data_IF_932106480023
#
_entry.id   IF_932106480023
#
_cell.length_a   1.000
_cell.length_b   1.000
_cell.length_c   1.000
_cell.angle_alpha   90.00
_cell.angle_beta   90.00
_cell.angle_gamma   90.00
#
_symmetry.space_group_name_H-M   'P 1'
#
loop_
_entity.id
_entity.type
_entity.pdbx_description
1 polymer ?
#
# COMPACT_ATOMS: atom_id res chain seq x y z
N UNK A 1 -26.07 3.92 -2.59
CA UNK A 1 -26.00 2.85 -0.74
C UNK A 1 -26.42 3.89 0.44
N UNK A 2 -26.69 3.50 1.39
CA UNK A 2 -26.95 4.24 2.75
C UNK A 2 -24.92 3.86 3.26
N UNK A 3 -24.47 4.36 3.93
CA UNK A 3 -22.98 3.66 4.74
C UNK A 3 -23.22 2.64 5.83
N UNK A 4 -22.42 1.48 5.75
CA UNK A 4 -23.20 0.35 6.38
C UNK A 4 -23.67 -0.73 5.79
N UNK A 5 -24.01 -0.37 4.28
CA UNK A 5 -25.24 -1.09 3.86
C UNK A 5 -24.36 -2.09 2.93
N UNK A 6 -24.94 -3.34 2.59
CA UNK A 6 -24.12 -4.33 1.61
C UNK A 6 -25.59 -4.11 0.03
N UNK A 7 -24.94 -4.54 -0.97
CA UNK A 7 -25.09 -4.55 -2.23
C UNK A 7 -25.17 -6.02 -2.68
N UNK A 8 -26.21 -6.86 -3.06
CA UNK A 8 -25.84 -8.35 -3.36
C UNK A 8 -26.26 -8.21 -4.85
N UNK A 9 -25.32 -8.35 -5.98
CA UNK A 9 -25.76 -8.69 -7.08
C UNK A 9 -25.27 -10.33 -7.50
N UNK A 10 -26.58 -10.90 -8.21
CA UNK A 10 -26.77 -12.00 -8.44
C UNK A 10 -27.12 -12.90 -9.68
N UNK A 11 -26.51 -13.31 -10.40
CA UNK A 11 -27.38 -13.87 -11.24
C UNK A 11 -27.92 -14.37 -11.43
N UNK A 12 -29.05 -14.67 -12.73
CA UNK A 12 -30.27 -14.91 -13.27
C UNK A 12 -30.53 -16.61 -12.83
N UNK A 13 -29.38 -16.99 -12.59
CA UNK A 13 -29.16 -18.55 -12.76
C UNK A 13 -29.99 -19.19 -11.26
N UNK A 14 -29.85 -18.13 -10.25
CA UNK A 14 -30.34 -18.42 -8.94
C UNK A 14 -31.95 -18.46 -8.83
N UNK A 15 -32.55 -17.54 -9.65
CA UNK A 15 -33.76 -17.71 -9.90
C UNK A 15 -34.46 -18.58 -10.99
N UNK A 16 -33.73 -19.23 -11.30
CA UNK A 16 -34.37 -19.91 -13.08
C UNK A 16 -34.25 -21.54 -12.29
N UNK A 17 -33.35 -21.59 -11.25
CA UNK A 17 -33.26 -23.08 -10.63
C UNK A 17 -34.73 -23.68 -10.32
N UNK A 18 -35.16 -24.94 -10.49
CA UNK A 18 -36.19 -25.69 -10.60
C UNK A 18 -35.85 -26.55 -9.53
N UNK A 19 -37.31 -26.75 -8.94
CA UNK A 19 -37.71 -27.92 -8.24
C UNK A 19 -37.92 -28.93 -9.04
N UNK A 20 -38.09 -30.36 -8.55
CA UNK A 20 -38.62 -31.72 -9.23
C UNK A 20 -39.94 -30.77 -9.88
N UNK A 21 -40.91 -30.82 -9.07
CA UNK A 21 -42.14 -30.53 -10.05
C UNK A 21 -42.28 -29.17 -10.69
N UNK A 22 -41.22 -28.76 -11.40
CA UNK A 22 -40.66 -27.84 -12.39
C UNK A 22 -41.20 -26.34 -11.90
N UNK A 23 -41.07 -26.07 -10.50
CA UNK A 23 -41.31 -24.74 -9.86
C UNK A 23 -39.76 -24.11 -9.95
N UNK A 24 -39.96 -22.78 -10.37
CA UNK A 24 -38.98 -22.34 -10.38
C UNK A 24 -38.67 -21.48 -8.72
N UNK A 25 -37.71 -21.33 -8.69
CA UNK A 25 -36.94 -20.62 -7.66
C UNK A 25 -37.62 -19.16 -6.99
N UNK A 26 -37.39 -18.89 -8.18
CA UNK A 26 -37.84 -17.48 -8.74
C UNK A 26 -37.55 -16.07 -7.41
N UNK A 27 -37.93 -14.66 -7.87
CA UNK A 27 -37.24 -13.88 -7.44
C UNK A 27 -37.48 -13.89 -5.53
N UNK A 28 -38.88 -14.09 -5.28
CA UNK A 28 -39.69 -13.92 -3.83
C UNK A 28 -38.98 -14.85 -2.86
N UNK A 29 -38.57 -15.87 -3.28
CA UNK A 29 -38.01 -16.81 -2.05
C UNK A 29 -36.61 -16.36 -2.25
N UNK A 30 -36.19 -15.77 -2.58
CA UNK A 30 -34.31 -15.40 -3.08
C UNK A 30 -34.77 -14.04 -2.73
N UNK A 31 -35.25 -13.16 -2.39
CA UNK A 31 -35.68 -11.68 -1.62
C UNK A 31 -35.63 -12.46 0.00
N UNK A 32 -36.92 -13.22 0.04
CA UNK A 32 -36.81 -14.02 1.72
C UNK A 32 -35.96 -14.36 1.84
N UNK A 33 -35.01 -15.10 1.54
CA UNK A 33 -34.18 -16.07 1.37
C UNK A 33 -32.55 -14.58 1.96
N UNK A 34 -32.82 -13.73 1.05
CA UNK A 34 -31.67 -12.55 1.79
C UNK A 34 -32.03 -11.59 2.69
N UNK A 35 -33.05 -11.73 3.35
CA UNK A 35 -34.03 -10.86 3.96
C UNK A 35 -33.44 -11.68 5.79
N UNK A 36 -33.92 -13.12 5.62
CA UNK A 36 -33.41 -14.13 6.52
C UNK A 36 -32.25 -14.13 7.00
N UNK A 37 -31.24 -13.83 6.21
CA UNK A 37 -29.82 -14.28 6.22
C UNK A 37 -29.09 -12.61 5.68
N UNK A 38 -29.81 -11.43 6.34
CA UNK A 38 -29.25 -10.26 6.33
C UNK A 38 -28.28 -9.86 7.58
N UNK A 39 -27.89 -10.21 8.44
CA UNK A 39 -27.19 -10.40 9.69
C UNK A 39 -25.74 -11.33 9.16
N UNK A 40 -25.84 -12.41 8.42
CA UNK A 40 -24.66 -13.17 8.18
C UNK A 40 -23.45 -12.86 7.73
N UNK A 41 -22.67 -13.20 8.16
CA UNK A 41 -21.10 -12.73 6.87
C UNK A 41 -21.45 -13.26 6.04
N UNK A 42 -20.05 -12.67 4.96
CA UNK A 42 -20.54 -13.30 3.45
C UNK A 42 -20.53 -14.42 3.32
N UNK A 43 -19.27 -15.22 3.60
CA UNK A 43 -19.48 -16.43 3.68
C UNK A 43 -20.52 -17.52 3.75
N UNK A 44 -20.86 -17.07 5.30
CA UNK A 44 -22.39 -17.85 5.85
C UNK A 44 -23.42 -17.38 4.62
N UNK A 45 -23.74 -16.28 4.31
CA UNK A 45 -24.14 -15.87 3.60
C UNK A 45 -24.58 -16.68 2.42
N UNK A 46 -23.76 -16.34 1.49
CA UNK A 46 -23.23 -17.63 0.42
C UNK A 46 -23.35 -19.29 0.80
N UNK A 47 -23.13 -19.67 2.04
CA UNK A 47 -23.52 -21.20 2.26
C UNK A 47 -24.84 -21.34 2.88
N UNK A 48 -25.25 -20.22 3.14
CA UNK A 48 -26.34 -20.52 3.99
C UNK A 48 -27.88 -20.20 2.24
N UNK A 49 -27.49 -19.46 1.44
CA UNK A 49 -27.82 -19.45 0.04
C UNK A 49 -27.99 -20.84 -0.40
N UNK A 50 -26.62 -21.14 -0.80
CA UNK A 50 -26.29 -22.47 -1.30
C UNK A 50 -27.40 -23.66 -0.69
N UNK A 51 -27.54 -23.65 0.65
CA UNK A 51 -28.03 -24.49 1.44
C UNK A 51 -29.38 -24.55 1.25
N UNK A 52 -29.96 -23.52 1.25
CA UNK A 52 -31.47 -23.17 0.84
C UNK A 52 -31.66 -23.78 -0.69
N UNK A 53 -30.43 -23.42 -1.69
CA UNK A 53 -31.30 -23.53 -3.06
C UNK A 53 -31.40 -24.89 -3.15
N UNK A 54 -30.73 -25.68 -2.32
CA UNK A 54 -30.13 -27.41 -2.54
C UNK A 54 -31.43 -28.21 -1.95
N UNK A 55 -31.82 -26.94 -0.90
CA UNK A 55 -33.04 -27.81 -0.19
C UNK A 55 -34.02 -27.74 -1.11
N UNK A 56 -34.50 -26.63 -1.66
CA UNK A 56 -35.40 -26.54 -2.84
C UNK A 56 -35.58 -27.34 -4.03
N UNK A 57 -34.26 -27.41 -4.52
CA UNK A 57 -34.40 -27.91 -5.80
C UNK A 57 -33.93 -29.59 -5.78
N UNK A 58 -33.97 -30.40 -3.97
CA UNK A 58 -33.52 -31.62 -4.10
C UNK A 58 -32.47 -31.75 -4.83
N UNK A 59 -31.55 -31.66 -5.09
CA UNK A 59 -30.20 -31.83 -5.29
C UNK A 59 -29.11 -30.65 -5.04
N UNK A 60 -27.66 -31.16 -5.30
CA UNK A 60 -26.67 -30.61 -5.12
C UNK A 60 -25.47 -30.06 -6.63
N UNK A 61 -26.47 -30.36 -7.62
CA UNK A 61 -26.05 -30.15 -8.88
C UNK A 61 -26.55 -28.95 -10.08
N UNK A 62 -26.48 -27.32 -10.65
CA UNK A 62 -26.97 -26.73 -10.98
C UNK A 62 -27.08 -26.60 -12.40
N UNK A 63 -27.73 -26.37 -12.74
CA UNK A 63 -28.28 -26.58 -14.47
C UNK A 63 -27.16 -25.15 -15.21
N UNK A 64 -27.30 -23.82 -14.26
CA UNK A 64 -26.50 -23.15 -14.93
C UNK A 64 -25.25 -22.06 -13.77
N UNK A 65 -24.74 -21.49 -14.14
CA UNK A 65 -23.31 -20.89 -12.93
C UNK A 65 -24.02 -19.93 -12.12
N UNK A 66 -24.00 -20.13 -10.95
CA UNK A 66 -24.17 -19.40 -10.23
C UNK A 66 -23.11 -18.36 -9.53
N UNK A 67 -23.68 -17.32 -9.56
CA UNK A 67 -22.45 -16.05 -9.26
C UNK A 67 -23.23 -15.16 -8.08
N UNK A 68 -22.60 -14.85 -7.03
CA UNK A 68 -22.99 -13.72 -6.26
C UNK A 68 -21.42 -13.14 -5.99
N UNK A 69 -22.06 -11.48 -6.15
CA UNK A 69 -20.83 -10.50 -6.18
C UNK A 69 -21.65 -9.80 -4.74
N UNK A 70 -20.82 -9.71 -3.57
CA UNK A 70 -21.28 -8.79 -2.21
C UNK A 70 -20.19 -7.65 -2.39
N UNK A 71 -21.22 -6.46 -2.39
CA UNK A 71 -20.33 -4.82 -2.33
C UNK A 71 -20.78 -4.49 -1.25
N UNK A 72 -19.94 -3.86 -0.09
CA UNK A 72 -20.21 -3.54 0.71
C UNK A 72 -20.03 -1.91 0.81
N UNK A 73 -20.41 -0.98 1.57
CA UNK A 73 -20.30 0.44 1.17
C UNK A 73 -20.20 1.10 2.79
N UNK A 74 -18.86 1.15 3.35
CA UNK A 74 -18.25 1.16 4.65
C UNK A 74 -17.48 2.30 4.58
N UNK A 75 -17.43 3.44 5.59
CA UNK A 75 -16.83 4.72 5.89
C UNK A 75 -15.19 4.49 5.49
N UNK A 76 -14.97 3.17 6.65
CA UNK A 76 -13.28 2.84 5.85
C UNK A 76 -12.97 1.92 5.07
N UNK A 77 -11.91 1.32 4.26
CA UNK A 77 -11.86 -0.05 3.50
C UNK A 77 -12.19 -1.11 4.44
N UNK A 78 -12.89 -1.96 4.64
CA UNK A 78 -12.62 -3.33 5.90
C UNK A 78 -11.27 -4.17 5.07
N UNK A 79 -10.46 -4.33 6.09
CA UNK A 79 -9.51 -5.06 5.89
C UNK A 79 -9.94 -6.73 4.51
N UNK A 80 -9.54 -6.18 3.39
CA UNK A 80 -9.57 -6.99 2.37
C UNK A 80 -9.47 -8.62 2.94
N UNK A 81 -10.66 -9.84 2.98
CA UNK A 81 -10.02 -11.30 3.77
C UNK A 81 -8.78 -11.45 2.51
N UNK A 82 -7.93 -11.83 3.02
CA UNK A 82 -6.66 -12.31 2.36
C UNK A 82 -6.83 -13.27 0.89
N UNK A 83 -7.20 -12.90 -0.53
CA UNK A 83 -6.93 -13.82 -1.40
C UNK A 83 -5.58 -14.15 -1.77
N UNK A 84 -5.27 -15.08 -0.90
CA UNK A 84 -3.89 -15.89 -1.39
C UNK A 84 -3.84 -16.98 -2.81
N UNK A 85 -3.54 -16.59 -3.97
CA UNK A 85 -2.85 -17.08 -4.72
C UNK A 85 -1.73 -18.34 -4.20
N UNK A 86 -2.61 -19.38 -4.70
CA UNK A 86 -1.98 -20.78 -3.97
C UNK A 86 -0.73 -21.24 -5.66
N UNK A 87 -0.51 -20.15 -6.22
CA UNK A 87 0.87 -19.96 -6.93
C UNK A 87 1.69 -19.59 -6.66
N UNK A 88 3.12 -19.63 -6.39
CA UNK A 88 3.83 -18.46 -6.33
C UNK A 88 4.33 -17.79 -7.60
N UNK A 89 3.71 -16.55 -7.54
CA UNK A 89 4.31 -16.24 -9.09
C UNK A 89 5.58 -15.67 -8.73
N UNK A 90 6.38 -16.12 -10.54
CA UNK A 90 7.57 -15.62 -10.63
C UNK A 90 7.95 -14.52 -10.96
N UNK A 91 8.85 -14.13 -9.96
CA UNK A 91 9.12 -12.60 -10.37
C UNK A 91 10.03 -12.84 -11.35
N UNK A 92 9.62 -11.51 -11.92
CA UNK A 92 9.80 -10.86 -13.16
C UNK A 92 11.29 -9.40 -13.16
N UNK A 93 12.35 -9.89 -13.91
CA UNK A 93 13.49 -8.60 -13.91
C UNK A 93 13.58 -8.28 -15.22
N UNK A 94 12.94 -6.92 -15.14
CA UNK A 94 13.27 -6.56 -16.87
C UNK A 94 14.51 -5.80 -16.68
N UNK A 95 15.03 -5.49 -17.61
CA UNK A 95 16.25 -4.54 -17.82
C UNK A 95 15.53 -3.43 -18.65
N UNK A 96 16.41 -1.79 -18.29
CA UNK A 96 15.99 -0.85 -18.53
C UNK A 96 15.79 -0.39 -20.53
N UNK A 97 17.19 -1.35 -20.92
CA UNK A 97 17.16 -1.49 -22.29
C UNK A 97 15.45 -2.11 -23.14
N UNK A 98 15.16 -3.71 -22.65
CA UNK A 98 13.92 -4.09 -22.63
C UNK A 98 12.49 -3.10 -22.79
N UNK A 99 12.49 -2.48 -21.35
CA UNK A 99 11.64 -1.70 -20.90
C UNK A 99 11.29 -0.69 -21.97
N UNK A 100 12.69 0.53 -22.29
CA UNK A 100 12.59 1.55 -23.28
C UNK A 100 11.83 0.87 -24.69
N UNK A 101 12.06 0.04 -25.13
CA UNK A 101 11.56 -0.32 -26.71
C UNK A 101 10.31 -1.53 -26.36
N UNK A 102 9.69 -1.97 -25.43
CA UNK A 102 8.84 -3.13 -25.29
C UNK A 102 7.97 -2.83 -24.19
N UNK A 103 5.81 -3.25 -24.76
CA UNK A 103 5.49 -2.98 -23.89
C UNK A 103 4.99 -4.22 -23.10
N UNK A 104 4.97 -3.75 -21.53
CA UNK A 104 4.75 -4.65 -20.34
C UNK A 104 3.56 -5.15 -20.58
N UNK A 105 3.34 -6.74 -20.35
CA UNK A 105 1.97 -7.33 -20.74
C UNK A 105 0.74 -6.26 -19.72
N UNK A 106 -0.34 -6.08 -19.26
CA UNK A 106 -1.28 -6.16 -18.54
C UNK A 106 -1.42 -6.98 -17.78
N UNK A 107 -1.38 -8.11 -18.27
CA UNK A 107 -1.35 -9.65 -17.22
C UNK A 107 -0.49 -9.92 -16.54
N UNK A 108 0.51 -9.03 -16.16
CA UNK A 108 1.65 -9.53 -14.82
C UNK A 108 1.38 -8.59 -14.13
N UNK A 109 1.08 -9.19 -12.71
CA UNK A 109 1.30 -8.50 -11.39
C UNK A 109 2.28 -7.33 -11.22
N UNK A 110 1.96 -6.26 -11.04
CA UNK A 110 2.76 -5.28 -10.57
C UNK A 110 3.95 -5.33 -9.68
N UNK A 111 3.38 -6.15 -8.81
CA UNK A 111 3.96 -6.53 -7.56
C UNK A 111 5.44 -7.34 -7.71
N UNK A 112 5.16 -7.95 -8.93
CA UNK A 112 6.26 -8.81 -9.13
C UNK A 112 7.00 -8.47 -10.38
N UNK A 113 7.16 -7.38 -10.22
CA UNK A 113 8.23 -7.17 -12.23
C UNK A 113 9.12 -6.23 -11.08
N UNK A 114 10.48 -5.64 -11.21
CA UNK A 114 11.52 -5.48 -10.87
C UNK A 114 12.43 -4.68 -12.28
N UNK A 115 12.18 -3.33 -12.05
CA UNK A 115 12.88 -2.85 -13.20
C UNK A 115 14.19 -2.50 -12.84
N UNK A 116 15.32 -2.98 -13.40
CA UNK A 116 16.74 -2.74 -13.34
C UNK A 116 17.28 -1.58 -14.06
N UNK A 117 17.71 -0.54 -13.73
CA UNK A 117 17.57 0.61 -14.33
C UNK A 117 18.92 1.40 -13.96
N UNK A 118 19.59 2.28 -14.60
CA UNK A 118 20.92 2.26 -14.16
C UNK A 118 21.01 4.67 -14.30
N UNK A 119 21.29 4.38 -15.69
CA UNK A 119 21.12 5.87 -16.17
C UNK A 119 20.10 6.61 -16.50
N UNK A 120 19.93 7.59 -16.04
CA UNK A 120 19.02 8.42 -16.46
C UNK A 120 17.49 7.66 -16.30
N UNK A 121 17.23 7.17 -15.75
CA UNK A 121 15.80 5.97 -15.85
C UNK A 121 15.03 7.28 -15.33
N UNK A 122 15.08 8.31 -14.38
CA UNK A 122 13.83 8.62 -14.24
C UNK A 122 13.22 9.60 -15.29
N UNK A 123 13.55 9.66 -16.48
CA UNK A 123 13.17 9.84 -17.50
C UNK A 123 12.02 8.46 -17.79
N UNK A 124 12.20 7.49 -17.41
CA UNK A 124 10.77 6.59 -17.72
C UNK A 124 9.66 6.86 -16.87
N UNK A 125 9.57 7.38 -15.80
CA UNK A 125 9.16 7.68 -14.31
C UNK A 125 7.41 7.95 -15.32
N UNK A 126 7.00 9.08 -16.59
CA UNK A 126 5.95 8.99 -16.49
C UNK A 126 5.48 7.88 -17.20
N UNK A 127 5.98 6.83 -18.38
CA UNK A 127 5.62 5.75 -18.48
C UNK A 127 5.83 4.77 -17.77
N UNK A 128 6.36 4.49 -16.32
CA UNK A 128 6.16 3.67 -15.42
C UNK A 128 5.05 4.36 -14.72
N UNK A 129 4.53 5.30 -14.87
CA UNK A 129 3.07 5.36 -14.37
C UNK A 129 2.32 5.00 -14.85
N UNK A 130 2.38 4.78 -16.53
CA UNK A 130 1.05 4.29 -17.61
C UNK A 130 1.18 3.02 -17.00
N UNK A 131 2.39 2.16 -17.14
CA UNK A 131 2.51 1.04 -17.28
C UNK A 131 2.60 0.27 -15.47
N UNK A 132 2.28 1.22 -14.67
CA UNK A 132 2.16 0.69 -13.26
C UNK A 132 3.61 0.13 -12.96
N UNK A 133 4.71 0.30 -13.61
CA UNK A 133 5.84 -0.44 -12.79
C UNK A 133 6.25 0.75 -11.42
N UNK A 134 6.95 0.18 -10.57
CA UNK A 134 6.54 0.87 -9.28
C UNK A 134 7.74 0.06 -8.66
N UNK A 135 8.64 -0.78 -9.06
CA UNK A 135 10.06 -1.57 -8.33
C UNK A 135 10.74 -0.95 -9.33
N UNK A 136 12.07 -0.21 -8.40
CA UNK A 136 13.22 -0.08 -9.95
C UNK A 136 14.48 -0.20 -9.13
N UNK A 137 15.04 -0.98 -9.11
CA UNK A 137 16.42 -1.44 -8.44
C UNK A 137 17.59 -0.93 -9.24
N UNK A 138 18.61 -0.65 -8.54
CA UNK A 138 20.11 0.25 -9.79
C UNK A 138 21.56 -1.35 -9.46
N UNK A 139 21.17 -1.86 -10.62
CA UNK A 139 22.55 -2.73 -10.25
C UNK A 139 23.91 -2.50 -9.96
N UNK A 140 24.57 -1.51 -10.24
CA UNK A 140 25.67 -0.98 -9.96
C UNK A 140 25.62 -0.35 -8.56
N UNK A 141 24.44 -0.23 -7.97
CA UNK A 141 24.49 0.68 -6.79
C UNK A 141 24.68 0.32 -5.85
N UNK A 142 26.02 -0.10 -4.93
CA UNK A 142 26.76 -0.41 -3.20
C UNK A 142 25.93 -0.50 -2.19
N UNK A 143 25.68 0.76 -2.17
CA UNK A 143 24.48 1.03 -0.91
C UNK A 143 23.26 -0.83 -1.22
N UNK A 144 22.70 -0.46 -2.17
CA UNK A 144 21.59 -1.40 -2.63
C UNK A 144 22.38 -2.86 -3.13
N UNK A 145 23.85 -2.98 -2.80
CA UNK A 145 24.22 -4.26 -2.41
C UNK A 145 24.52 -4.65 -0.93
N UNK A 146 24.75 -3.83 -0.02
CA UNK A 146 24.75 -3.65 1.52
C UNK A 146 23.68 -3.91 1.64
N UNK A 147 22.17 -3.65 0.87
CA UNK A 147 21.17 -4.14 1.46
C UNK A 147 20.42 -5.63 1.57
N UNK A 148 21.31 -5.80 0.44
CA UNK A 148 20.87 -7.31 0.09
C UNK A 148 20.08 -7.66 -1.36
N UNK A 149 20.92 -7.92 -2.25
CA UNK A 149 19.59 -8.01 -3.79
C UNK A 149 18.63 -9.20 -3.19
N UNK A 150 18.69 -10.35 -2.35
CA UNK A 150 17.47 -11.53 -2.42
C UNK A 150 16.64 -10.77 -1.04
N UNK A 151 17.02 -10.01 -0.13
CA UNK A 151 16.06 -9.08 0.34
C UNK A 151 15.38 -7.74 -0.50
N UNK A 152 15.78 -7.26 -1.05
CA UNK A 152 15.32 -6.17 -2.15
C UNK A 152 14.43 -7.29 -3.31
N UNK A 153 14.99 -8.15 -4.11
CA UNK A 153 14.38 -8.64 -4.71
C UNK A 153 12.60 -9.59 -4.44
N UNK A 154 12.87 -10.14 -2.84
CA UNK A 154 11.59 -10.54 -2.56
C UNK A 154 11.47 -9.75 -1.17
N UNK A 155 11.24 -8.07 -1.85
CA UNK A 155 10.93 -7.62 -0.81
C UNK A 155 9.50 -7.37 -0.97
N UNK A 156 8.55 -8.05 -1.80
CA UNK A 156 7.17 -7.83 -2.21
C UNK A 156 6.22 -9.01 -1.25
N UNK A 157 7.65 -10.32 -0.40
CA UNK A 157 6.91 -11.07 0.14
C UNK A 157 6.46 -10.23 1.59
N UNK A 158 5.31 -10.45 2.15
CA UNK A 158 4.98 -10.06 3.67
C UNK A 158 5.90 -10.48 4.58
N UNK A 159 5.97 -9.17 5.04
CA UNK A 159 6.73 -9.04 6.47
C UNK A 159 6.81 -7.93 7.64
N UNK A 160 6.76 -8.24 9.14
CA UNK A 160 6.37 -7.50 9.87
C UNK A 160 7.58 -6.51 10.78
N UNK A 161 8.93 -7.26 10.33
CA UNK A 161 10.09 -6.66 10.82
C UNK A 161 11.24 -6.23 9.59
N UNK A 162 10.54 -5.41 9.06
CA UNK A 162 11.45 -4.77 8.19
C UNK A 162 12.57 -4.13 8.23
N UNK A 163 12.49 -2.81 9.24
CA UNK A 163 13.76 -2.70 9.62
C UNK A 163 14.80 -3.99 10.17
N UNK A 164 14.34 -4.69 10.92
CA UNK A 164 15.22 -5.73 11.29
C UNK A 164 15.50 -6.77 10.07
N UNK A 165 14.65 -6.71 9.34
CA UNK A 165 15.06 -7.57 7.95
C UNK A 165 16.72 -6.78 7.63
N UNK A 166 16.51 -5.67 7.17
CA UNK A 166 17.25 -4.73 6.60
C UNK A 166 18.55 -4.53 7.52
N UNK A 167 18.19 -4.28 8.78
CA UNK A 167 19.44 -3.78 9.50
C UNK A 167 19.85 -5.17 10.40
N UNK A 168 19.35 -6.04 10.36
CA UNK A 168 20.00 -6.94 11.58
C UNK A 168 20.09 -6.55 12.66
N UNK A 169 19.31 -5.65 13.23
CA UNK A 169 18.82 -5.49 14.60
C UNK A 169 17.33 -5.88 15.05
N UNK A 170 17.59 -6.31 16.41
CA UNK A 170 16.51 -6.84 16.93
C UNK A 170 15.24 -6.05 17.16
N UNK A 171 15.61 -5.07 17.95
CA UNK A 171 14.58 -4.04 18.56
C UNK A 171 14.85 -2.41 17.73
N UNK A 172 14.07 -2.10 16.62
CA UNK A 172 14.09 -0.86 16.17
C UNK A 172 13.41 -0.07 17.65
N UNK A 173 13.96 1.17 17.57
CA UNK A 173 13.29 2.42 18.72
C UNK A 173 11.85 2.57 17.79
N UNK A 174 11.03 2.50 18.74
CA UNK A 174 9.87 2.93 18.08
C UNK A 174 8.76 3.90 18.87
N UNK A 175 8.55 5.34 19.04
CA UNK A 175 8.22 6.59 19.01
C UNK A 175 6.64 6.43 18.55
N UNK A 176 5.13 6.25 19.11
CA UNK A 176 4.55 6.48 18.95
C UNK A 176 3.40 7.50 18.98
N UNK A 177 2.62 8.01 18.14
CA UNK A 177 1.68 9.23 18.39
C UNK A 177 0.61 9.43 18.55
N UNK A 178 0.27 9.75 19.52
CA UNK A 178 -1.31 9.90 20.08
C UNK A 178 -1.82 11.18 19.36
N UNK A 179 -1.30 12.09 19.31
CA UNK A 179 -2.01 13.98 19.09
C UNK A 179 -1.20 14.27 18.24
N UNK A 180 -1.57 15.05 17.09
CA UNK A 180 -0.68 16.28 16.26
C UNK A 180 0.52 16.84 16.79
N UNK A 181 0.43 17.51 18.19
CA UNK A 181 1.11 18.30 19.34
C UNK A 181 2.40 17.37 19.69
N UNK A 182 2.50 15.66 19.37
CA UNK A 182 3.37 14.63 20.08
C UNK A 182 4.33 15.12 19.18
N UNK A 183 4.45 15.82 17.74
CA UNK A 183 5.11 15.60 16.58
C UNK A 183 6.39 15.91 16.79
N UNK A 184 6.43 17.33 17.71
CA UNK A 184 7.60 18.12 18.27
C UNK A 184 8.55 17.63 19.42
N UNK A 185 7.51 16.50 20.08
CA UNK A 185 8.56 15.28 21.29
C UNK A 185 9.10 14.38 20.94
N UNK A 186 8.72 13.74 19.76
CA UNK A 186 8.99 12.50 18.96
C UNK A 186 10.14 12.84 17.70
N UNK A 187 9.93 14.44 17.23
CA UNK A 187 11.14 14.46 16.71
C UNK A 187 12.44 14.70 17.07
N UNK A 188 12.18 16.10 18.25
CA UNK A 188 13.08 15.71 19.39
C UNK A 188 14.01 14.78 20.06
N UNK A 189 12.96 13.13 20.53
CA UNK A 189 13.51 11.95 20.78
C UNK A 189 14.45 11.60 19.59
N UNK A 190 13.99 11.34 18.41
CA UNK A 190 14.99 10.91 17.22
C UNK A 190 15.87 11.87 17.48
N UNK A 191 16.31 13.21 17.43
CA UNK A 191 17.19 13.69 17.21
C UNK A 191 18.48 13.64 18.39
N UNK A 192 17.87 13.77 19.35
CA UNK A 192 18.46 12.91 20.49
C UNK A 192 19.34 11.43 20.48
N UNK A 193 18.17 10.52 20.15
CA UNK A 193 18.97 9.54 19.69
C UNK A 193 19.69 9.26 18.65
N UNK A 194 19.82 10.22 17.35
CA UNK A 194 20.48 10.01 16.59
C UNK A 194 21.97 10.92 17.48
N UNK A 195 21.98 11.69 17.88
CA UNK A 195 23.18 12.29 18.24
C UNK A 195 23.52 11.30 19.19
N UNK A 196 23.18 10.52 20.34
CA UNK A 196 23.55 9.64 21.39
C UNK A 196 24.24 8.63 20.38
N UNK A 197 24.07 8.32 18.71
CA UNK A 197 24.36 6.86 18.23
C UNK A 197 25.52 7.62 17.17
N UNK A 198 26.50 9.30 17.57
CA UNK A 198 27.34 9.57 16.67
C UNK A 198 27.03 9.97 15.39
N UNK A 199 25.81 10.27 15.06
CA UNK A 199 25.31 10.76 13.65
C UNK A 199 25.97 12.33 13.45
N UNK A 200 26.38 12.75 12.60
CA UNK A 200 26.66 14.28 12.05
C UNK A 200 25.32 15.07 12.50
N UNK A 201 25.50 16.21 12.34
CA UNK A 201 24.87 17.03 12.54
C UNK A 201 23.62 17.41 11.58
N UNK A 202 24.34 17.03 10.35
CA UNK A 202 23.48 17.51 9.13
C UNK A 202 22.82 16.08 8.52
N UNK A 203 22.90 14.92 9.11
CA UNK A 203 22.20 14.02 9.14
C UNK A 203 20.99 14.54 9.67
N UNK A 204 21.53 14.66 11.23
CA UNK A 204 20.49 14.97 12.25
C UNK A 204 18.78 15.69 11.52
N UNK A 205 19.85 17.15 10.92
CA UNK A 205 18.82 18.06 10.50
C UNK A 205 17.86 17.02 9.26
N UNK A 206 19.17 16.60 8.48
CA UNK A 206 17.90 15.20 7.29
C UNK A 206 16.55 14.96 7.79
N UNK A 207 17.44 14.13 8.79
CA UNK A 207 16.77 13.33 9.14
C UNK A 207 15.24 13.65 10.15
N UNK A 208 15.48 14.41 10.87
CA UNK A 208 14.12 15.25 11.29
C UNK A 208 13.22 15.95 10.46
N UNK A 209 13.67 16.59 9.39
CA UNK A 209 13.01 17.22 7.96
C UNK A 209 11.82 15.87 7.65
N UNK A 210 12.88 14.83 7.47
CA UNK A 210 12.19 13.85 7.15
C UNK A 210 11.12 13.02 7.99
N UNK A 211 11.40 12.89 8.94
CA UNK A 211 10.73 12.63 10.34
C UNK A 211 9.98 13.44 10.15
N UNK A 212 9.59 14.49 10.12
CA UNK A 212 8.37 15.65 10.20
C UNK A 212 7.16 15.35 8.87
N UNK A 213 8.04 15.40 7.16
CA UNK A 213 7.31 14.98 6.81
C UNK A 213 6.53 13.53 6.40
N UNK A 214 6.82 12.37 6.98
CA UNK A 214 6.48 11.46 7.55
C UNK A 214 5.09 11.71 8.05
N UNK A 215 4.96 12.18 9.29
CA UNK A 215 4.26 12.58 10.00
C UNK A 215 3.24 13.40 9.80
N UNK A 216 3.38 14.71 8.80
CA UNK A 216 2.64 15.10 8.44
C UNK A 216 1.69 14.38 7.63
N UNK A 217 2.42 13.23 6.06
CA UNK A 217 1.84 12.47 5.42
C UNK A 217 0.98 11.76 6.55
N UNK A 218 1.22 11.08 7.54
CA UNK A 218 0.26 10.03 8.26
C UNK A 218 -1.12 10.78 9.04
N UNK A 219 -0.38 12.05 9.33
CA UNK A 219 -1.39 13.12 10.36
C UNK A 219 -2.57 13.30 9.67
N UNK A 220 -2.24 14.20 7.75
CA UNK A 220 -3.29 14.69 7.52
C UNK A 220 -3.47 14.44 5.84
N UNK A 221 -2.39 13.74 5.27
CA UNK A 221 -2.75 13.00 3.87
C UNK A 221 -2.95 11.68 3.23
N UNK A 222 -2.77 11.25 4.22
CA UNK A 222 -2.99 9.52 4.94
C UNK A 222 -5.06 9.20 5.19
N UNK A 223 -5.54 9.98 6.11
CA UNK A 223 -6.47 10.08 6.25
C UNK A 223 -7.83 10.29 5.60
N UNK A 224 -8.14 9.76 4.83
CA UNK A 224 -9.36 9.65 3.53
C UNK A 224 -10.88 8.53 3.42
N UNK A 225 -11.48 9.75 3.39
CA UNK A 225 -12.99 9.19 3.44
C UNK A 225 -12.93 8.08 2.51
N UNK A 226 -14.12 7.27 1.90
CA UNK A 226 -14.85 6.06 0.83
C UNK A 226 -14.55 6.90 -0.58
N UNK A 227 -14.42 8.31 -0.55
CA UNK A 227 -14.64 8.94 -1.88
C UNK A 227 -13.33 9.94 -2.37
N UNK A 228 -12.02 9.41 -1.22
CA UNK A 228 -10.99 10.07 -1.07
C UNK A 228 -10.31 11.23 -0.87
N UNK A 229 -11.45 11.86 -0.28
CA UNK A 229 -11.51 13.16 0.27
C UNK A 229 -11.02 13.42 1.65
N UNK A 230 -9.90 14.30 1.93
CA UNK A 230 -9.16 15.03 2.77
C UNK A 230 -10.06 14.66 4.66
N UNK A 231 -9.97 13.74 4.93
CA UNK A 231 -10.50 13.81 6.35
C UNK A 231 -10.51 14.92 7.51
N UNK A 232 -9.13 15.10 6.99
CA UNK A 232 -8.75 15.85 7.96
C UNK A 232 -7.49 17.26 7.62
N UNK A 233 -7.50 18.48 8.04
CA UNK A 233 -7.13 19.39 7.03
C UNK A 233 -5.83 19.71 7.89
N UNK A 234 -4.29 19.73 6.93
CA UNK A 234 -3.01 20.24 7.50
C UNK A 234 -3.06 21.49 8.33
N UNK A 235 -2.11 21.43 9.54
CA UNK A 235 -2.08 22.63 10.37
C UNK A 235 -3.38 22.90 11.45
N UNK A 236 -4.14 21.95 11.56
CA UNK A 236 -5.11 22.01 12.55
C UNK A 236 -4.81 20.45 13.66
N UNK A 237 -4.93 20.95 14.93
CA UNK A 237 -4.85 20.22 15.91
C UNK A 237 -5.67 18.84 15.96
N UNK A 238 -4.98 17.65 16.00
CA UNK A 238 -5.78 16.69 15.83
C UNK A 238 -5.63 15.59 17.10
N UNK A 239 -6.24 15.10 17.31
CA UNK A 239 -6.09 13.78 18.55
C UNK A 239 -6.47 12.45 17.77
N UNK A 240 -5.68 11.54 17.88
CA UNK A 240 -5.93 10.48 17.04
C UNK A 240 -7.30 9.39 17.69
N UNK A 241 -8.15 9.40 17.12
CA UNK A 241 -8.78 8.13 17.39
C UNK A 241 -8.47 6.59 18.30
N UNK A 242 -9.29 6.26 18.53
CA UNK A 242 -8.74 4.64 19.31
C UNK A 242 -8.36 3.72 18.81
N UNK A 243 -8.71 3.68 17.49
CA UNK A 243 -8.69 2.50 16.21
C UNK A 243 -7.43 3.79 15.02
N UNK A 244 -6.96 4.93 15.09
CA UNK A 244 -5.90 5.33 14.66
C UNK A 244 -4.41 5.15 15.16
N UNK A 245 -3.75 4.21 14.26
CA UNK A 245 -2.45 4.24 14.95
C UNK A 245 -1.57 4.87 14.28
N UNK A 246 -0.43 5.93 14.80
CA UNK A 246 0.81 6.56 13.70
C UNK A 246 1.72 6.18 14.91
N UNK A 247 3.17 5.92 14.30
CA UNK A 247 3.97 5.97 15.18
C UNK A 247 5.30 5.64 14.07
N UNK A 248 6.45 6.12 14.87
CA UNK A 248 7.61 6.11 14.02
C UNK A 248 8.80 5.47 14.58
N UNK A 249 9.18 4.94 13.57
CA UNK A 249 10.42 3.92 14.12
C UNK A 249 11.15 4.17 13.28
N UNK A 250 12.79 3.72 14.08
CA UNK A 250 14.90 3.83 13.74
C UNK A 250 14.78 2.78 13.92
N UNK A 251 15.98 2.62 13.59
CA UNK A 251 17.24 1.58 13.77
C UNK A 251 18.76 1.89 12.88
N UNK A 252 19.70 1.46 13.44
CA UNK A 252 20.22 2.21 12.84
C UNK A 252 21.55 0.48 12.32
N UNK A 253 22.35 0.09 11.40
CA UNK A 253 23.19 -0.58 11.56
C UNK A 253 24.35 -0.21 10.82
N UNK A 254 25.43 0.30 11.79
CA UNK A 254 27.13 0.77 10.85
C UNK A 254 26.78 2.27 10.28
N UNK A 255 26.97 2.60 8.87
CA UNK A 255 26.34 3.91 8.29
C UNK A 255 25.47 3.66 7.82
N UNK A 256 24.57 2.63 7.97
CA UNK A 256 23.14 2.47 7.32
C UNK A 256 22.01 2.92 8.49
N UNK A 257 21.47 4.21 8.27
CA UNK A 257 20.39 4.67 8.89
C UNK A 257 19.01 4.20 7.94
N UNK A 258 17.83 3.70 9.35
CA UNK A 258 16.50 3.39 8.28
C UNK A 258 14.99 4.50 9.46
N UNK A 259 14.66 4.92 8.51
CA UNK A 259 13.33 5.81 9.32
C UNK A 259 12.21 4.92 8.73
N UNK A 260 11.13 4.53 9.46
CA UNK A 260 10.18 4.01 9.13
C UNK A 260 8.96 4.80 9.89
N UNK A 261 8.00 5.11 8.86
CA UNK A 261 6.55 5.63 9.60
C UNK A 261 5.49 4.69 9.30
N UNK A 262 4.98 4.39 9.91
CA UNK A 262 3.42 3.13 10.03
C UNK A 262 2.72 4.18 10.45
N UNK A 263 1.40 3.88 9.89
CA UNK A 263 0.07 4.07 10.12
C UNK A 263 -1.00 3.28 9.50
N UNK A 264 -2.16 2.99 9.69
CA UNK A 264 -3.21 1.77 9.81
C UNK A 264 -4.29 2.33 8.82
N UNK A 265 -3.94 3.55 8.03
CA UNK A 265 -4.64 3.90 6.67
C UNK A 265 -4.84 2.83 5.55
N UNK A 266 -3.83 2.76 5.14
CA UNK A 266 -3.64 2.20 3.44
C UNK A 266 -4.10 2.65 3.06
N UNK A 267 -4.17 4.15 2.54
CA UNK A 267 -4.88 4.38 1.53
C UNK A 267 -3.88 4.94 -0.18
N UNK A 268 -2.93 4.64 0.30
CA UNK A 268 -1.22 5.62 -0.68
C UNK A 268 -1.73 4.21 -1.95
N UNK A 269 -1.85 4.67 -2.59
CA UNK A 269 -1.61 3.95 -4.04
C UNK A 269 -0.54 4.10 -4.69
N UNK A 270 -0.28 3.15 -5.96
CA UNK A 270 1.28 3.48 -6.71
C UNK A 270 1.02 4.64 -7.43
N UNK A 271 -0.51 4.66 -8.12
CA UNK A 271 -0.81 6.15 -9.10
C UNK A 271 -0.43 7.25 -8.40
N UNK A 272 -1.03 7.59 -7.04
CA UNK A 272 -0.55 8.92 -6.26
C UNK A 272 1.55 8.87 -6.47
N UNK A 273 1.85 8.03 -6.26
CA UNK A 273 3.53 8.30 -5.52
C UNK A 273 4.28 8.17 -7.02
N UNK A 274 3.79 7.72 -8.00
CA UNK A 274 4.24 7.64 -9.03
C UNK A 274 3.78 9.08 -10.10
N UNK A 275 2.59 9.52 -10.09
CA UNK A 275 2.46 10.81 -10.32
C UNK A 275 3.42 12.14 -9.43
N UNK A 276 3.54 12.13 -8.31
CA UNK A 276 3.88 12.67 -7.37
C UNK A 276 5.39 13.01 -8.17
N UNK A 277 5.62 11.58 -7.96
CA UNK A 277 7.21 11.60 -8.46
C UNK A 277 7.47 12.58 -9.99
N UNK A 278 6.95 11.59 -10.68
CA UNK A 278 7.12 12.15 -12.32
C UNK A 278 6.25 13.57 -12.79
N UNK A 279 5.91 14.26 -11.95
CA UNK A 279 5.32 15.81 -12.02
C UNK A 279 6.43 16.99 -11.50
N UNK A 280 7.47 16.73 -10.87
CA UNK A 280 8.68 17.04 -10.49
C UNK A 280 9.81 16.91 -11.32
N UNK A 281 9.48 16.35 -12.10
CA UNK A 281 10.53 15.60 -13.07
C UNK A 281 10.54 16.60 -14.62
N UNK A 282 9.29 16.28 -14.23
CA UNK A 282 8.68 17.23 -15.61
C UNK A 282 8.76 18.82 -15.98
N UNK A 283 9.35 19.40 -14.42
CA UNK A 283 9.32 20.87 -14.15
C UNK A 283 8.26 21.48 -14.05
N UNK A 284 6.99 20.53 -13.33
CA UNK A 284 5.73 20.81 -12.83
C UNK A 284 5.75 21.76 -11.37
N UNK A 285 6.73 21.76 -11.20
CA UNK A 285 7.50 21.76 -9.53
C UNK A 285 6.11 22.47 -8.89
N UNK A 286 6.19 21.54 -7.54
CA UNK A 286 5.20 22.29 -6.51
C UNK A 286 3.66 23.24 -7.21
N UNK A 287 2.76 22.19 -7.51
CA UNK A 287 1.24 22.74 -8.00
C UNK A 287 1.40 23.86 -5.89
N UNK A 288 1.42 24.98 -6.13
CA UNK A 288 0.72 25.98 -4.56
C UNK A 288 -0.26 25.57 -4.79
N UNK A 289 -0.61 25.02 -3.06
CA UNK A 289 -2.02 24.20 -3.03
C UNK A 289 -2.49 23.22 -3.30
N UNK A 290 -1.75 22.17 -3.71
CA UNK A 290 -2.33 21.09 -4.18
C UNK A 290 -1.75 19.60 -3.44
N UNK A 291 0.11 19.71 -2.61
CA UNK A 291 0.22 19.39 -1.76
C UNK A 291 1.31 18.08 -2.43
N UNK A 292 2.36 17.23 -2.45
CA UNK A 292 3.02 16.73 -3.25
C UNK A 292 4.59 16.54 -3.33
N UNK A 293 5.29 17.88 -2.54
CA UNK A 293 6.51 17.96 -2.31
C UNK A 293 7.43 16.81 -1.55
N UNK A 294 6.61 16.74 -0.40
CA UNK A 294 6.65 15.78 0.46
C UNK A 294 7.08 14.68 -0.03
N UNK A 295 6.62 13.48 -0.54
CA UNK A 295 6.42 12.15 -1.08
C UNK A 295 7.94 12.30 -2.40
N UNK A 296 8.06 13.33 -3.00
CA UNK A 296 9.40 13.79 -3.75
C UNK A 296 10.33 13.92 -3.03
N UNK A 297 10.69 14.76 -1.78
CA UNK A 297 11.69 15.34 -0.90
C UNK A 297 12.13 13.85 0.11
N UNK A 298 11.20 13.24 0.44
CA UNK A 298 11.55 12.25 1.17
C UNK A 298 11.96 10.52 0.18
N UNK A 299 11.75 10.46 -1.31
CA UNK A 299 12.52 10.14 -2.08
C UNK A 299 13.73 10.84 -2.57
N UNK A 300 13.99 11.91 -2.60
CA UNK A 300 15.01 12.51 -3.26
C UNK A 300 16.56 12.06 -1.47
N UNK A 301 16.05 12.79 -0.80
CA UNK A 301 17.21 12.69 0.71
C UNK A 301 16.93 11.35 0.56
N UNK A 302 16.27 9.89 0.09
CA UNK A 302 17.04 8.69 0.81
C UNK A 302 18.13 8.18 -0.06
N UNK A 303 18.57 6.93 0.38
CA UNK A 303 19.45 6.51 -0.84
C UNK A 303 18.60 5.32 -1.29
N UNK A 304 17.61 4.55 -0.46
CA UNK A 304 16.85 3.62 -1.05
C UNK A 304 15.21 4.19 -0.47
N UNK A 305 14.11 4.11 -0.93
CA UNK A 305 12.83 4.63 -0.67
C UNK A 305 12.16 3.15 -0.35
N UNK A 306 11.17 2.60 0.63
CA UNK A 306 10.29 1.18 0.19
C UNK A 306 9.13 2.06 0.90
N UNK A 307 8.02 1.99 0.07
CA UNK A 307 6.79 1.64 0.56
C UNK A 307 5.97 0.90 0.61
N UNK A 308 5.89 -0.06 1.70
CA UNK A 308 4.39 -0.95 1.67
C UNK A 308 2.97 -0.91 2.16
N UNK A 309 2.15 -1.35 1.60
CA UNK A 309 0.81 -0.75 1.75
C UNK A 309 0.07 -1.41 2.05
N UNK A 310 -0.91 -2.21 2.37
CA UNK A 310 -2.21 -3.29 2.62
C UNK A 310 -3.38 -2.25 2.70
N UNK A 311 -4.11 -2.52 1.55
CA UNK A 311 -4.83 -1.60 1.46
C UNK A 311 -6.03 -1.42 2.05
N UNK A 312 -6.54 -0.12 2.78
CA UNK A 312 -7.09 0.30 3.92
C UNK A 312 -6.75 0.09 5.85
N UNK A 313 -5.90 -1.06 5.66
CA UNK A 313 -5.36 -1.68 6.82
C UNK A 313 -4.10 -1.14 6.98
N UNK A 314 -2.84 -0.49 6.21
CA UNK A 314 -2.12 -0.06 6.92
C UNK A 314 -0.75 0.31 5.81
N UNK A 315 -0.49 1.42 6.01
CA UNK A 315 1.14 2.02 5.18
C UNK A 315 1.82 2.29 5.94
N UNK A 316 3.70 1.41 5.65
CA UNK A 316 4.75 1.66 6.24
C UNK A 316 5.55 2.62 4.83
N UNK A 317 5.93 3.49 5.64
CA UNK A 317 6.68 4.12 4.44
C UNK A 317 8.64 4.53 5.24
N UNK A 318 9.48 3.62 4.65
CA UNK A 318 10.20 3.71 5.43
C UNK A 318 11.66 4.14 3.82
N UNK A 319 12.40 4.65 4.84
CA UNK A 319 13.66 5.62 3.81
C UNK A 319 14.71 4.84 4.77
N UNK A 320 15.79 4.19 3.99
CA UNK A 320 17.25 4.39 4.38
C UNK A 320 18.37 5.28 3.80
N UNK A 321 19.53 5.70 4.47
CA UNK A 321 20.39 6.26 4.54
C UNK A 321 21.89 5.67 4.66
N UNK A 322 22.85 6.53 4.00
CA UNK A 322 23.92 5.99 3.85
C UNK A 322 24.85 6.92 5.04
N UNK A 323 24.84 7.15 6.28
CA UNK A 323 25.64 8.36 6.30
C UNK A 323 26.62 8.58 6.16
N UNK A 324 27.67 7.84 5.29
CA UNK A 324 29.02 8.03 5.11
C UNK A 324 28.77 9.26 3.92
N UNK A 325 27.28 9.24 2.95
CA UNK A 325 27.59 9.92 1.53
C UNK A 325 25.92 10.72 1.83
N UNK A 326 26.09 12.67 1.83
CA UNK A 326 25.07 13.11 1.94
C UNK A 326 24.31 13.17 0.78
N UNK A 327 23.05 13.42 0.99
CA UNK A 327 21.91 13.27 -0.35
C UNK A 327 22.36 13.95 -1.29
N UNK A 328 23.07 13.25 -2.36
CA UNK A 328 23.18 14.09 -4.14
C UNK A 328 22.11 14.66 -4.45
N UNK A 329 22.39 16.23 -4.96
CA UNK A 329 21.63 16.38 -6.06
C UNK A 329 21.62 15.36 -7.99
N UNK A 330 22.49 14.96 -7.70
CA UNK A 330 22.50 14.27 -9.26
C UNK A 330 22.43 12.69 -9.87
N UNK A 331 21.47 12.27 -8.13
CA UNK A 331 21.42 10.84 -8.40
C UNK A 331 20.01 10.59 -7.73
N UNK A 332 19.11 9.88 -8.69
CA UNK A 332 17.83 9.38 -8.26
C UNK A 332 17.69 8.27 -7.42
N UNK A 333 17.70 7.80 -6.42
CA UNK A 333 17.42 7.07 -5.32
C UNK A 333 16.53 5.53 -6.17
N UNK A 334 16.83 4.58 -5.93
CA UNK A 334 16.14 3.13 -6.26
C UNK A 334 14.67 3.41 -5.32
N UNK A 335 13.51 3.14 -5.68
CA UNK A 335 12.56 2.70 -4.64
C UNK A 335 11.47 1.50 -5.20
N UNK A 336 10.92 1.02 -4.47
CA UNK A 336 9.96 -0.50 -4.46
C UNK A 336 8.86 0.22 -3.18
N UNK A 337 7.75 0.58 -3.96
CA UNK A 337 5.92 0.70 -3.53
C UNK A 337 5.51 -1.45 -4.32
N UNK A 338 5.22 -1.47 -2.50
CA UNK A 338 4.47 -2.85 -2.04
C UNK A 338 3.31 -2.85 -2.03
N UNK A 339 2.50 -3.09 -2.87
CA UNK A 339 0.97 -3.01 -2.71
C UNK A 339 0.57 -4.04 -2.85
N UNK A 340 0.12 -4.46 -1.72
CA UNK A 340 -0.51 -5.95 -1.48
C UNK A 340 -1.94 -5.92 -1.40
N UNK A 341 -2.62 -6.20 -2.51
CA UNK A 341 -3.89 -6.36 -3.03
C UNK A 341 -3.48 -7.17 -5.20
N UNK A 342 -4.29 -7.93 -4.85
CA UNK A 342 -4.66 -8.57 -6.82
C UNK A 342 -5.61 -8.04 -7.29
N UNK A 343 -6.71 -7.54 -6.58
CA UNK A 343 -7.85 -6.85 -6.79
C UNK A 343 -7.91 -5.20 -6.93
N UNK A 344 -8.47 -4.45 -7.76
CA UNK A 344 -8.36 -2.89 -8.17
C UNK A 344 -6.30 -2.59 -8.65
N UNK A 345 -5.78 -2.99 -8.79
CA UNK A 345 -4.49 -2.54 -10.04
C UNK A 345 -4.82 -2.10 -11.25
N UNK A 346 -6.16 -1.16 -10.92
CA UNK A 346 -6.51 -0.20 -12.27
C UNK A 346 -5.85 1.26 -12.10
N UNK A 347 -5.01 1.25 -13.33
CA UNK A 347 -4.57 2.59 -13.69
C UNK A 347 -5.41 3.90 -13.67
#
# INVERSE_FOLDING_TARGET
MPLGSRLILISDGWVEENAPDGTPFGYERLEQALEEFSTLDDKQLRDALIARLITFCERDTFDDDLSIIVVHHNERYPAMSEWRSEQPLELIRISQDYYANKTISPRLSRQHIVLFAEHEWQNLLPRMSQDGIRRILIPGNPFLQEMGWDNLLNAHKETDNELSLYLHIDTPLQLPITTSTDKLGVISSLASWLAETDVRDDWIDVCTLVADELLENALYAAPRDARGQAIHSKGVDRILNEDEHISLHMGRRNNILAIQMRDNWGTLTPSILLQRLGAHIQGHGLIANQGGGGLYLLWRFSDYMQIRVFPGRETRATLFFDLDHPPHEDHYPAFQFLYHSDICEVN
#
